data_IF_984268393363
#
_entry.id   IF_984268393363
#
_cell.length_a   1.000
_cell.length_b   1.000
_cell.length_c   1.000
_cell.angle_alpha   90.00
_cell.angle_beta   90.00
_cell.angle_gamma   90.00
#
_symmetry.space_group_name_H-M   'P 1'
#
loop_
_entity.id
_entity.type
_entity.pdbx_description
1 polymer ?
#
# COMPACT_ATOMS: atom_id res chain seq x y z
N UNK A 1 -5.98 16.43 18.94
CA UNK A 1 -5.98 15.65 18.07
C UNK A 1 -6.56 14.47 18.01
N UNK A 2 -7.83 14.08 17.76
CA UNK A 2 -8.19 13.77 16.12
C UNK A 2 -8.33 11.87 15.55
N UNK A 3 -9.18 11.68 15.62
CA UNK A 3 -9.78 10.31 14.86
C UNK A 3 -8.52 9.04 14.59
N UNK A 4 -7.54 9.39 15.21
CA UNK A 4 -6.30 8.28 14.75
C UNK A 4 -6.48 8.10 13.41
N UNK A 5 -6.36 9.57 12.75
CA UNK A 5 -6.47 9.52 11.25
C UNK A 5 -5.01 10.12 10.76
N UNK A 6 -4.15 9.08 10.47
CA UNK A 6 -2.69 9.48 10.05
C UNK A 6 -2.28 10.91 9.31
N UNK A 7 -1.15 11.32 8.83
CA UNK A 7 -0.93 11.97 7.80
C UNK A 7 -0.99 11.26 6.18
N UNK A 8 -1.13 10.33 6.36
CA UNK A 8 -1.30 9.37 4.76
C UNK A 8 -2.47 9.63 4.35
N UNK A 9 -1.93 9.79 2.77
CA UNK A 9 -3.15 10.22 2.09
C UNK A 9 -4.35 9.20 1.95
N UNK A 10 -5.54 9.23 2.20
CA UNK A 10 -6.88 8.30 1.96
C UNK A 10 -7.80 8.88 1.20
N UNK A 11 -8.09 7.59 0.10
CA UNK A 11 -8.79 7.58 -1.17
C UNK A 11 -9.76 6.78 -1.21
N UNK A 12 -10.95 7.03 -1.63
CA UNK A 12 -12.08 5.98 -2.26
C UNK A 12 -12.91 6.73 -2.68
N UNK A 13 -13.49 6.27 -4.05
CA UNK A 13 -14.67 6.27 -4.96
C UNK A 13 -15.81 6.46 -4.44
N UNK A 14 -16.55 5.16 -3.67
CA UNK A 14 -17.68 5.21 -2.83
C UNK A 14 -18.77 4.67 -3.76
N UNK A 15 -18.31 4.02 -5.29
CA UNK A 15 -19.02 3.30 -6.02
C UNK A 15 -19.72 2.02 -5.98
N UNK A 16 -19.33 1.30 -5.02
CA UNK A 16 -20.30 0.02 -4.08
C UNK A 16 -20.08 -1.18 -5.41
N UNK A 17 -18.98 -0.67 -6.15
CA UNK A 17 -18.75 -1.74 -6.96
C UNK A 17 -18.03 -2.47 -6.48
N UNK A 18 -17.15 -3.99 -6.75
CA UNK A 18 -16.24 -4.21 -7.00
C UNK A 18 -14.78 -3.76 -7.69
N UNK A 19 -14.17 -3.01 -7.16
CA UNK A 19 -13.84 -1.75 -7.55
C UNK A 19 -12.88 -1.69 -8.18
N UNK A 20 -12.83 -1.11 -9.57
CA UNK A 20 -11.93 -1.02 -11.10
C UNK A 20 -10.36 -1.18 -10.06
N UNK A 21 -10.06 -0.84 -9.65
CA UNK A 21 -9.06 -0.99 -8.61
C UNK A 21 -8.55 -2.08 -8.08
N UNK A 22 -10.03 -2.71 -7.55
CA UNK A 22 -9.43 -4.53 -6.84
C UNK A 22 -8.96 -5.31 -8.56
N UNK A 23 -9.70 -5.22 -9.54
CA UNK A 23 -9.35 -5.80 -10.75
C UNK A 23 -8.07 -5.20 -11.63
N UNK A 24 -7.68 -3.90 -11.38
CA UNK A 24 -6.16 -3.49 -11.79
C UNK A 24 -5.20 -4.07 -11.17
N UNK A 25 -5.55 -3.76 -10.09
CA UNK A 25 -4.26 -4.97 -8.85
C UNK A 25 -4.53 -6.09 -8.74
N UNK A 26 -5.27 -6.84 -9.77
CA UNK A 26 -5.37 -8.01 -9.22
C UNK A 26 -5.85 -8.50 -7.46
N UNK A 27 -6.89 -7.51 -6.97
CA UNK A 27 -6.55 -7.78 -5.33
C UNK A 27 -7.67 -8.75 -5.03
N UNK A 28 -7.31 -10.02 -4.26
CA UNK A 28 -7.95 -11.17 -3.99
C UNK A 28 -8.47 -11.17 -2.17
N UNK A 29 -7.69 -10.07 -1.53
CA UNK A 29 -8.41 -10.27 0.13
C UNK A 29 -8.12 -8.74 0.44
N UNK A 30 -9.04 -8.37 1.75
CA UNK A 30 -8.59 -6.89 2.39
C UNK A 30 -7.94 -7.70 3.97
N UNK A 31 -7.33 -7.12 4.59
CA UNK A 31 -6.31 -6.11 4.38
C UNK A 31 -5.25 -5.96 3.45
N UNK A 32 -4.49 -5.70 2.73
CA UNK A 32 -3.38 -5.89 1.31
C UNK A 32 -2.36 -4.72 0.95
N UNK A 33 -1.30 -4.93 0.85
CA UNK A 33 -0.61 -4.03 0.84
C UNK A 33 0.54 -3.94 -0.56
N UNK A 34 0.72 -3.18 -1.56
CA UNK A 34 1.76 -3.11 -2.49
C UNK A 34 2.54 -1.82 -2.33
N UNK A 35 4.07 -2.21 -2.30
CA UNK A 35 5.08 -1.35 -2.76
C UNK A 35 5.38 -1.12 -3.89
N UNK A 36 5.66 -0.06 -3.83
CA UNK A 36 6.30 0.59 -5.81
C UNK A 36 7.18 1.49 -5.64
N UNK A 37 8.15 1.20 -6.25
CA UNK A 37 9.72 2.33 -6.54
C UNK A 37 8.96 3.79 -7.01
N UNK A 38 10.07 4.48 -7.62
CA UNK A 38 10.10 5.85 -8.03
C UNK A 38 9.37 5.97 -9.69
N UNK A 39 10.01 4.78 -10.55
CA UNK A 39 9.45 4.10 -11.84
C UNK A 39 7.49 3.86 -11.64
N UNK A 40 7.31 3.64 -10.43
CA UNK A 40 5.53 3.11 -9.81
C UNK A 40 5.86 1.84 -11.03
N UNK A 41 6.79 1.06 -10.29
CA UNK A 41 7.23 -0.51 -10.42
C UNK A 41 6.47 -1.39 -9.34
N UNK A 42 5.89 -2.00 -8.91
CA UNK A 42 5.33 -3.00 -7.78
C UNK A 42 7.19 -3.99 -7.09
N UNK A 43 7.46 -3.48 -6.46
CA UNK A 43 9.04 -3.87 -5.99
C UNK A 43 8.20 -5.22 -4.57
N UNK A 44 7.08 -4.96 -4.30
CA UNK A 44 6.99 -5.78 -3.27
C UNK A 44 4.95 -5.76 -3.45
N UNK A 45 4.87 -6.66 -2.13
CA UNK A 45 3.24 -7.00 -2.06
C UNK A 45 2.89 -7.99 -0.86
N UNK A 46 1.78 -7.42 -0.04
CA UNK A 46 1.20 -8.87 0.35
C UNK A 46 2.05 -8.72 1.95
N UNK A 47 2.68 -7.79 2.11
CA UNK A 47 3.54 -7.77 3.30
C UNK A 47 2.81 -7.11 4.58
N UNK A 48 3.00 -7.62 5.85
CA UNK A 48 2.29 -7.21 6.76
C UNK A 48 3.28 -7.09 7.99
N UNK A 49 2.87 -6.81 9.08
CA UNK A 49 3.65 -6.40 10.37
C UNK A 49 5.07 -6.30 10.18
N UNK A 50 5.68 -6.93 10.95
CA UNK A 50 7.56 -6.98 11.31
C UNK A 50 8.10 -6.81 9.79
N UNK A 51 7.59 -7.46 8.87
CA UNK A 51 8.42 -8.12 7.70
C UNK A 51 8.20 -6.90 6.80
N UNK A 52 6.74 -6.16 6.52
CA UNK A 52 6.69 -4.99 6.54
C UNK A 52 7.50 -3.74 6.61
N UNK A 53 8.13 -3.51 8.05
CA UNK A 53 8.70 -2.75 8.49
C UNK A 53 10.14 -2.82 8.10
N UNK A 54 10.74 -4.19 7.66
CA UNK A 54 11.89 -4.59 7.67
C UNK A 54 12.00 -3.89 6.26
N UNK A 55 11.24 -4.50 5.43
CA UNK A 55 11.37 -4.04 3.78
C UNK A 55 11.21 -2.86 3.53
N UNK A 56 10.49 -1.75 4.35
CA UNK A 56 11.04 -0.70 4.09
C UNK A 56 11.79 0.06 4.86
N UNK A 57 12.42 -0.73 5.72
CA UNK A 57 13.43 0.18 6.23
C UNK A 57 14.76 -0.15 5.21
N UNK A 58 15.01 -1.15 4.63
CA UNK A 58 15.99 -1.75 3.76
C UNK A 58 15.86 -1.00 2.26
N UNK A 59 14.99 -0.78 1.60
CA UNK A 59 13.88 0.09 0.43
C UNK A 59 14.98 1.54 0.64
N UNK A 60 14.80 2.76 2.22
CA UNK A 60 14.51 3.98 2.72
C UNK A 60 15.95 4.07 2.57
N UNK A 61 16.84 2.84 3.35
CA UNK A 61 18.22 3.37 3.42
C UNK A 61 19.01 2.94 1.73
N UNK A 62 18.67 2.39 1.06
CA UNK A 62 19.24 2.17 -0.16
C UNK A 62 19.55 3.84 -1.24
N UNK A 63 18.37 4.73 -0.71
CA UNK A 63 18.19 5.98 -1.66
C UNK A 63 19.29 6.97 -0.57
N UNK A 64 20.26 6.93 0.25
CA UNK A 64 20.80 7.66 0.76
C UNK A 64 22.52 7.37 0.42
#
# INVERSE_FOLDING_TARGET
MEDGITEWRHITNFDGKYTEMMQSYCLQTIPYTYILDEDNLIVDKGLSGDVLRKKIGELLKKNK
#
